data_IF_899784107404
#
_entry.id   IF_899784107404
#
_cell.length_a   1.000
_cell.length_b   1.000
_cell.length_c   1.000
_cell.angle_alpha   90.00
_cell.angle_beta   90.00
_cell.angle_gamma   90.00
#
_symmetry.space_group_name_H-M   'P 1'
#
loop_
_entity.id
_entity.type
_entity.pdbx_description
1 polymer ?
#
# COMPACT_ATOMS: atom_id res chain seq x y z
N UNK A 1 5.02 -3.95 9.64
CA UNK A 1 6.28 -2.98 9.56
C UNK A 1 6.74 -3.57 11.38
N UNK A 2 6.22 -3.04 12.31
CA UNK A 2 7.29 -2.58 13.39
C UNK A 2 7.72 -3.62 14.15
N UNK A 3 6.63 -4.85 14.40
CA UNK A 3 6.99 -6.74 14.81
C UNK A 3 7.82 -7.49 13.89
N UNK A 4 7.77 -6.65 12.48
CA UNK A 4 8.85 -7.31 11.78
C UNK A 4 10.28 -6.49 11.94
N UNK A 5 10.27 -5.65 12.90
CA UNK A 5 11.79 -4.77 12.48
C UNK A 5 12.27 -3.91 11.11
N UNK A 6 10.93 -3.38 10.07
CA UNK A 6 11.31 -3.29 8.67
C UNK A 6 10.07 -1.72 9.29
N UNK A 7 11.71 -0.50 8.51
CA UNK A 7 11.15 0.96 8.80
C UNK A 7 10.60 0.61 7.02
N UNK A 8 9.39 1.12 7.17
CA UNK A 8 9.01 1.21 6.15
C UNK A 8 7.36 2.05 6.32
N UNK A 9 6.66 2.39 5.51
CA UNK A 9 5.41 2.85 5.48
C UNK A 9 4.39 2.20 4.37
N UNK A 10 2.81 2.06 4.42
CA UNK A 10 2.01 1.43 4.47
C UNK A 10 0.50 2.32 4.19
N UNK A 11 0.04 2.82 3.20
CA UNK A 11 -1.47 3.15 3.38
C UNK A 11 -2.22 2.44 1.80
N UNK A 12 -3.26 2.71 1.58
CA UNK A 12 -4.06 2.08 1.02
C UNK A 12 -5.18 3.40 0.69
N UNK A 13 -5.77 3.38 -0.99
CA UNK A 13 -7.13 4.26 -1.36
C UNK A 13 -7.71 3.64 -2.29
N UNK A 14 -9.51 4.08 -2.00
CA UNK A 14 -9.89 3.59 -3.17
C UNK A 14 -9.71 3.85 -4.99
N UNK A 15 -9.48 3.02 -5.76
CA UNK A 15 -9.12 3.25 -7.50
C UNK A 15 -10.56 3.01 -7.88
N UNK A 16 -10.39 3.56 -8.96
CA UNK A 16 -11.47 2.65 -9.88
C UNK A 16 -11.22 3.65 -11.47
N UNK A 17 -12.12 4.30 -11.90
CA UNK A 17 -12.31 5.11 -13.21
C UNK A 17 -10.80 6.58 -12.65
N UNK A 18 -10.74 6.47 -11.62
CA UNK A 18 -9.98 7.15 -10.82
C UNK A 18 -8.47 6.51 -10.18
N UNK A 19 -7.47 7.50 -10.95
CA UNK A 19 -6.02 6.65 -10.08
C UNK A 19 -6.45 6.79 -8.39
N UNK A 20 -7.14 8.12 -8.01
CA UNK A 20 -7.54 8.41 -6.25
C UNK A 20 -8.77 8.51 -6.64
N UNK A 21 -9.99 6.94 -6.32
CA UNK A 21 -11.44 7.30 -5.62
C UNK A 21 -11.89 7.91 -4.67
N UNK A 22 -13.04 8.23 -4.38
CA UNK A 22 -13.99 8.08 -3.60
C UNK A 22 -14.00 6.77 -2.43
N UNK A 23 -13.53 7.29 -1.12
CA UNK A 23 -14.11 6.64 0.11
C UNK A 23 -12.96 6.66 0.79
N UNK A 24 -12.50 5.63 2.26
CA UNK A 24 -11.99 6.25 3.22
C UNK A 24 -10.07 6.26 2.71
N UNK A 25 -9.44 7.63 3.53
CA UNK A 25 -8.32 7.18 3.84
C UNK A 25 -7.64 6.73 4.78
N UNK A 26 -7.11 5.14 4.02
CA UNK A 26 -6.56 4.14 5.36
C UNK A 26 -4.83 4.68 4.97
N UNK A 27 -4.10 5.25 6.11
CA UNK A 27 -2.92 6.24 6.25
C UNK A 27 -2.65 7.16 4.89
N UNK A 28 -1.70 7.43 4.84
CA UNK A 28 -0.73 8.55 4.07
C UNK A 28 0.49 8.05 3.96
N UNK A 29 1.50 8.26 3.18
CA UNK A 29 3.06 8.21 2.53
C UNK A 29 3.58 8.70 4.20
N UNK A 30 3.04 9.77 4.42
CA UNK A 30 3.70 10.47 5.75
C UNK A 30 3.02 10.93 6.58
N UNK A 31 1.88 10.25 7.04
CA UNK A 31 1.09 9.91 8.06
C UNK A 31 0.39 8.43 8.04
N UNK A 32 0.64 7.83 8.82
CA UNK A 32 0.82 6.07 8.99
C UNK A 32 -0.16 5.54 10.15
N UNK A 33 -0.53 6.80 11.07
CA UNK A 33 -1.91 6.55 11.96
C UNK A 33 -2.98 7.04 10.68
N UNK A 34 -4.55 6.90 12.12
CA UNK A 34 -5.54 7.33 11.44
C UNK A 34 -5.64 8.33 10.71
N UNK A 35 -6.26 8.33 9.63
CA UNK A 35 -6.94 9.74 9.11
C UNK A 35 -7.97 10.63 9.75
N UNK A 36 -8.18 11.19 10.48
CA UNK A 36 -9.50 11.78 11.10
C UNK A 36 -10.47 12.34 9.99
N UNK A 37 -12.00 11.95 10.24
CA UNK A 37 -13.05 12.77 9.23
C UNK A 37 -12.70 11.46 7.47
N UNK A 38 -11.85 12.07 7.36
CA UNK A 38 -11.76 11.87 5.82
C UNK A 38 -11.30 10.11 5.32
N UNK A 39 -10.94 9.49 6.40
CA UNK A 39 -10.71 7.44 6.94
C UNK A 39 -11.67 7.39 7.94
N UNK A 40 -12.74 8.05 8.52
CA UNK A 40 -13.59 7.09 8.68
C UNK A 40 -14.89 7.25 8.05
N UNK A 41 -14.70 7.08 6.64
CA UNK A 41 -15.56 6.53 5.74
C UNK A 41 -15.71 5.69 5.98
N UNK A 42 -17.37 4.69 5.60
CA UNK A 42 -17.57 3.30 5.54
C UNK A 42 -16.39 2.57 4.27
N UNK A 43 -15.87 1.51 4.51
CA UNK A 43 -15.50 0.80 3.32
C UNK A 43 -16.80 -0.13 2.69
N UNK A 44 -16.89 0.12 1.76
CA UNK A 44 -17.84 -0.02 1.09
C UNK A 44 -17.59 -1.36 0.07
N UNK A 45 -18.82 -2.45 -0.26
CA UNK A 45 -18.23 -3.84 -1.01
C UNK A 45 -18.35 -3.23 -2.19
N UNK A 46 -17.86 -4.20 -3.17
CA UNK A 46 -17.00 -3.62 -4.72
C UNK A 46 -16.73 -2.49 -5.19
N UNK A 47 -15.91 -2.11 -4.00
CA UNK A 47 -14.46 -1.19 -4.39
C UNK A 47 -13.35 -1.79 -4.33
N UNK A 48 -12.49 -1.08 -5.39
CA UNK A 48 -11.28 -1.42 -5.66
C UNK A 48 -9.97 -0.33 -4.69
N UNK A 49 -8.93 -1.27 -4.42
CA UNK A 49 -7.92 -0.34 -3.26
C UNK A 49 -6.87 -0.15 -4.23
N UNK A 50 -6.11 0.93 -4.35
CA UNK A 50 -4.94 0.42 -4.09
C UNK A 50 -3.59 0.49 -2.79
N UNK A 51 -3.20 -0.63 -2.90
CA UNK A 51 -2.23 -1.05 -1.16
C UNK A 51 -0.81 -0.40 -1.70
N UNK A 52 -0.53 0.21 -0.85
CA UNK A 52 0.67 0.99 -1.20
C UNK A 52 2.00 0.51 -0.11
N UNK A 53 3.07 -0.14 -0.75
CA UNK A 53 3.50 0.50 0.44
C UNK A 53 5.64 0.15 0.62
N UNK A 54 6.26 0.29 1.30
CA UNK A 54 7.69 0.47 0.57
C UNK A 54 8.25 0.07 2.09
N UNK A 55 9.69 -0.39 1.74
CA UNK A 55 10.54 -0.57 2.83
C UNK A 55 11.82 -0.02 2.56
N UNK A 56 12.18 0.34 3.62
CA UNK A 56 13.64 1.52 3.85
C UNK A 56 14.62 0.82 4.29
N UNK A 57 15.78 0.61 3.89
CA UNK A 57 17.27 -0.43 4.05
C UNK A 57 18.41 0.23 4.17
N UNK A 58 19.21 0.16 4.81
CA UNK A 58 20.74 1.05 4.40
C UNK A 58 21.55 0.26 4.15
N UNK A 59 22.24 0.78 2.48
CA UNK A 59 22.60 -0.61 1.68
C UNK A 59 24.13 -0.45 2.23
N UNK A 60 25.08 -1.26 2.71
CA UNK A 60 26.51 -1.08 2.73
C UNK A 60 27.53 -1.10 2.19
N UNK A 61 27.01 -1.98 0.30
CA UNK A 61 27.69 -1.49 -0.53
C UNK A 61 27.82 0.29 -0.60
N UNK A 62 26.51 1.26 -0.62
CA UNK A 62 26.31 2.28 -1.02
C UNK A 62 26.74 3.33 -0.11
N UNK A 63 27.54 3.01 1.18
CA UNK A 63 28.17 3.61 2.59
C UNK A 63 26.85 3.78 3.26
N UNK A 64 26.13 2.54 3.49
CA UNK A 64 24.99 2.80 4.19
C UNK A 64 24.15 4.16 4.00
N UNK A 65 23.82 3.97 2.54
CA UNK A 65 22.69 4.93 2.05
C UNK A 65 21.27 4.14 2.24
N UNK A 66 20.22 4.95 2.76
CA UNK A 66 18.92 4.22 2.94
C UNK A 66 18.26 4.39 1.92
N UNK A 67 18.20 3.24 1.30
CA UNK A 67 17.14 2.77 0.08
C UNK A 67 16.12 2.71 0.22
N UNK A 68 14.80 2.69 -0.48
CA UNK A 68 13.91 2.86 -0.50
C UNK A 68 13.19 1.51 -1.61
N UNK A 69 12.39 0.65 -1.62
CA UNK A 69 11.84 -0.21 -2.38
C UNK A 69 10.19 -0.48 -2.06
N UNK A 70 9.73 0.59 -3.26
CA UNK A 70 8.20 0.49 -2.79
C UNK A 70 7.47 -0.58 -3.60
N UNK A 71 6.67 -1.11 -3.70
CA UNK A 71 5.47 -1.85 -4.21
C UNK A 71 3.81 -1.46 -4.15
N UNK A 72 3.29 -1.36 -5.48
CA UNK A 72 1.60 -1.27 -4.90
C UNK A 72 1.12 -2.04 -5.48
N UNK A 73 0.04 -2.33 -5.29
CA UNK A 73 -0.65 -3.94 -5.67
C UNK A 73 -2.34 -3.75 -5.15
N UNK A 74 -2.92 -4.31 -6.36
CA UNK A 74 -4.47 -3.72 -6.12
C UNK A 74 -4.99 -5.11 -5.70
N UNK A 75 -6.11 -4.82 -4.85
CA UNK A 75 -6.94 -5.56 -4.46
C UNK A 75 -8.92 -5.38 -4.00
N UNK A 76 -9.79 -5.82 -4.19
CA UNK A 76 -10.84 -5.42 -4.17
C UNK A 76 -11.97 -5.87 -2.84
N UNK A 77 -12.16 -5.20 -2.12
CA UNK A 77 -13.54 -5.60 -1.41
C UNK A 77 -15.08 -6.03 -1.55
N UNK A 78 -14.85 -7.12 -1.61
CA UNK A 78 -15.54 -8.14 -2.83
C UNK A 78 -17.68 -8.05 -2.24
N UNK A 79 -17.91 -8.17 -3.12
CA UNK A 79 -19.65 -7.99 -2.31
C UNK A 79 -19.82 -9.31 -1.69
N UNK A 80 -18.72 -10.57 -1.19
CA UNK A 80 -18.65 -11.01 0.22
C UNK A 80 -18.51 -10.43 1.75
N UNK A 81 -17.62 -8.92 1.46
CA UNK A 81 -16.97 -8.48 2.55
C UNK A 81 -15.62 -9.21 2.66
N UNK A 82 -14.80 -9.63 1.80
CA UNK A 82 -14.21 -10.23 1.58
C UNK A 82 -12.96 -9.29 0.74
N UNK A 83 -11.59 -9.21 1.14
CA UNK A 83 -10.47 -8.97 0.28
C UNK A 83 -10.15 -9.94 -0.83
N UNK A 84 -9.64 -9.47 -2.13
CA UNK A 84 -9.44 -10.45 -2.88
C UNK A 84 -8.30 -9.84 -3.78
N UNK A 85 -7.29 -10.28 -3.73
CA UNK A 85 -5.87 -9.73 -4.24
C UNK A 85 -6.84 -9.46 -5.98
N UNK A 86 -6.29 -8.62 -6.72
CA UNK A 86 -6.31 -9.08 -8.15
C UNK A 86 -5.13 -9.31 -8.97
N UNK A 87 -4.29 -9.64 -8.39
CA UNK A 87 -2.99 -10.22 -9.33
C UNK A 87 -2.20 -10.59 -8.25
N UNK A 88 -1.47 -11.73 -8.64
CA UNK A 88 -0.32 -12.61 -7.53
C UNK A 88 0.72 -11.65 -7.54
N UNK A 89 1.03 -11.70 -5.99
CA UNK A 89 2.32 -11.12 -5.64
C UNK A 89 4.19 -10.80 -6.69
N UNK A 90 4.41 -10.34 -7.07
CA UNK A 90 5.55 -10.04 -7.13
C UNK A 90 6.70 -10.75 -6.27
N UNK A 91 7.32 -11.85 -6.61
CA UNK A 91 7.87 -12.43 -6.05
C UNK A 91 9.38 -12.30 -6.07
N UNK A 92 9.92 -12.09 -7.20
CA UNK A 92 11.03 -11.82 -8.15
C UNK A 92 11.14 -10.19 -8.77
N UNK A 93 12.59 -10.16 -8.81
CA UNK A 93 12.83 -8.58 -9.42
C UNK A 93 12.67 -8.87 -11.31
N UNK A 94 12.44 -8.05 -11.66
CA UNK A 94 12.31 -7.86 -12.87
C UNK A 94 13.32 -7.19 -13.52
N UNK A 95 14.61 -7.40 -14.05
CA UNK A 95 15.67 -6.81 -14.44
C UNK A 95 15.48 -6.35 -15.72
N UNK A 96 15.72 -5.54 -16.05
CA UNK A 96 15.42 -4.47 -17.80
C UNK A 96 17.42 -4.64 -18.02
N UNK A 97 17.53 -4.89 -18.93
CA UNK A 97 18.81 -4.86 -19.47
C UNK A 97 19.05 -4.34 -20.25
#
# INVERSE_FOLDING_TARGET
MRAAGITGTIYTHPIGDRGHGAGPLIGLWDHQEGVPGRGDVSLLPDTWFSIELQATTPLPEWGNQPVRSAQEEDAELGADGQMHWILRRQTEFHVVK
#
